data_IF_048536767670
#
_entry.id   IF_048536767670
#
_cell.length_a   1.000
_cell.length_b   1.000
_cell.length_c   1.000
_cell.angle_alpha   90.00
_cell.angle_beta   90.00
_cell.angle_gamma   90.00
#
_symmetry.space_group_name_H-M   'P 1'
#
loop_
_entity.id
_entity.type
_entity.pdbx_description
1 polymer ?
#
# COMPACT_ATOMS: atom_id res chain seq x y z
N UNK A 1 2.47 9.97 -14.79
CA UNK A 1 3.36 10.50 -13.61
C UNK A 1 2.43 11.00 -12.49
N UNK A 2 1.02 11.60 -13.26
CA UNK A 2 0.10 12.08 -11.95
C UNK A 2 -0.80 11.48 -11.59
N UNK A 3 -0.82 9.71 -11.79
CA UNK A 3 -1.60 8.86 -11.72
C UNK A 3 -0.64 8.64 -9.85
N UNK A 4 -2.04 8.30 -8.95
CA UNK A 4 -1.01 7.82 -7.81
C UNK A 4 -1.86 6.88 -7.65
N UNK A 5 -1.01 6.07 -6.65
CA UNK A 5 -0.96 4.78 -6.19
C UNK A 5 -0.63 4.46 -4.41
N UNK A 6 -1.72 3.19 -4.15
CA UNK A 6 -1.15 3.22 -2.65
C UNK A 6 -0.59 1.91 -2.71
N UNK A 7 0.63 1.59 -1.91
CA UNK A 7 1.37 0.61 -1.61
C UNK A 7 1.26 0.23 -0.10
N UNK A 8 1.45 -1.22 0.13
CA UNK A 8 1.30 -1.68 1.57
C UNK A 8 2.47 -3.07 1.60
N UNK A 9 3.45 -3.04 2.80
CA UNK A 9 4.07 -3.90 3.07
C UNK A 9 3.64 -5.18 2.97
N UNK A 10 3.82 -6.15 2.19
CA UNK A 10 3.17 -7.65 1.99
C UNK A 10 2.88 -8.18 3.71
N UNK A 11 3.80 -8.14 4.59
CA UNK A 11 3.59 -8.91 5.89
C UNK A 11 2.69 -7.66 6.63
N UNK A 12 3.18 -6.60 6.53
CA UNK A 12 1.92 -5.90 7.25
C UNK A 12 0.49 -6.26 6.67
N UNK A 13 0.33 -6.25 5.29
CA UNK A 13 -1.21 -7.31 4.60
C UNK A 13 -1.36 -8.02 5.57
N UNK A 14 -0.56 -9.35 5.85
CA UNK A 14 -0.75 -10.19 6.24
C UNK A 14 -1.06 -9.99 7.74
N UNK A 15 -0.32 -9.35 8.40
CA UNK A 15 -0.09 -8.93 9.69
C UNK A 15 -1.74 -8.22 10.25
N UNK A 16 -2.16 -7.54 9.09
CA UNK A 16 -4.03 -7.48 9.42
C UNK A 16 -5.41 -8.27 8.80
N UNK A 17 -4.52 -8.95 8.25
CA UNK A 17 -5.53 -10.35 7.89
C UNK A 17 -5.80 -11.15 9.45
N UNK A 18 -4.43 -11.35 10.27
CA UNK A 18 -4.16 -11.85 11.15
C UNK A 18 -5.10 -11.13 12.19
N UNK A 19 -4.79 -9.80 12.42
CA UNK A 19 -5.53 -9.38 13.10
C UNK A 19 -7.39 -8.93 13.00
N UNK A 20 -7.78 -9.36 12.03
CA UNK A 20 -8.74 -9.19 11.47
C UNK A 20 -9.40 -10.26 12.06
N UNK A 21 -9.15 -11.51 11.80
CA UNK A 21 -9.21 -12.78 12.44
C UNK A 21 -9.63 -12.78 13.59
N UNK A 22 -8.20 -12.43 14.43
CA UNK A 22 -8.62 -12.27 16.24
C UNK A 22 -9.31 -11.24 16.80
N UNK A 23 -9.57 -9.98 16.06
CA UNK A 23 -10.11 -8.89 16.75
C UNK A 23 -11.48 -8.41 16.36
N UNK A 24 -12.11 -9.34 15.00
CA UNK A 24 -12.97 -8.61 14.13
C UNK A 24 -14.55 -9.26 14.13
N UNK A 25 -15.17 -9.56 14.85
CA UNK A 25 -16.80 -10.30 14.34
C UNK A 25 -17.33 -9.31 12.90
N UNK A 26 -18.41 -10.08 12.28
CA UNK A 26 -19.36 -9.43 11.82
C UNK A 26 -19.70 -8.35 12.07
N UNK A 27 -20.66 -8.32 13.53
CA UNK A 27 -21.29 -7.40 13.96
C UNK A 27 -20.67 -5.71 13.82
N UNK A 28 -19.35 -5.77 13.88
CA UNK A 28 -18.72 -4.36 14.26
C UNK A 28 -18.32 -4.55 12.78
N UNK A 29 -18.80 -5.41 11.32
CA UNK A 29 -18.86 -5.02 10.05
C UNK A 29 -20.01 -4.60 9.64
N UNK A 30 -20.59 -5.24 9.94
CA UNK A 30 -22.11 -4.62 9.70
C UNK A 30 -22.66 -3.21 9.42
N UNK A 31 -22.32 -2.46 11.06
CA UNK A 31 -22.71 -1.48 11.48
C UNK A 31 -24.24 -1.78 12.51
N UNK A 32 -24.69 -0.37 12.30
CA UNK A 32 -26.28 -0.09 12.96
C UNK A 32 -27.41 0.08 12.47
N UNK A 33 -27.45 -0.02 10.95
CA UNK A 33 -28.54 0.23 10.09
C UNK A 33 -29.18 -1.12 9.77
N UNK A 34 -30.74 -1.22 9.70
CA UNK A 34 -31.33 -2.45 9.18
C UNK A 34 -31.02 -3.52 8.06
N UNK A 35 -30.01 -2.74 7.43
CA UNK A 35 -29.73 -3.38 5.98
C UNK A 35 -28.07 -3.59 6.21
N UNK A 36 -28.01 -4.70 5.62
CA UNK A 36 -26.43 -5.00 5.72
C UNK A 36 -25.80 -4.70 3.91
N UNK A 37 -24.95 -3.77 4.57
CA UNK A 37 -24.25 -2.57 3.60
C UNK A 37 -22.93 -2.65 4.50
N UNK A 38 -21.73 -2.41 3.05
CA UNK A 38 -20.83 -1.99 3.54
C UNK A 38 -20.19 -2.81 4.73
N UNK A 39 -20.37 -4.15 4.30
CA UNK A 39 -19.56 -5.11 5.48
C UNK A 39 -18.09 -5.64 5.33
N UNK A 40 -17.34 -5.17 3.99
CA UNK A 40 -15.85 -5.09 3.72
C UNK A 40 -15.14 -4.55 4.62
N UNK A 41 -14.10 -4.68 4.44
CA UNK A 41 -13.33 -3.84 5.36
C UNK A 41 -11.99 -3.68 4.42
N UNK A 42 -11.14 -2.33 4.33
CA UNK A 42 -10.69 -1.96 2.82
C UNK A 42 -8.95 -2.50 4.11
N UNK A 43 -7.92 -3.12 3.34
CA UNK A 43 -6.87 -3.18 4.16
C UNK A 43 -5.71 -2.25 3.48
N UNK A 44 -4.85 -1.19 3.99
CA UNK A 44 -4.34 -0.24 3.49
C UNK A 44 -3.07 0.58 4.64
N UNK A 45 -2.95 1.29 3.44
CA UNK A 45 -2.00 2.52 4.10
C UNK A 45 -2.36 3.67 4.57
N UNK A 46 -3.49 4.30 3.79
CA UNK A 46 -4.44 5.15 3.77
C UNK A 46 -3.44 6.45 2.96
N UNK A 47 -1.98 6.41 2.56
CA UNK A 47 -1.46 6.88 1.80
C UNK A 47 -1.08 7.18 0.54
N UNK A 48 -0.82 7.36 -0.51
CA UNK A 48 -0.75 7.70 -1.84
C UNK A 48 0.43 8.18 -2.35
N UNK A 49 0.77 7.61 -3.15
CA UNK A 49 2.27 8.37 -4.08
C UNK A 49 2.24 8.54 -5.48
N UNK A 50 2.55 9.18 -6.18
CA UNK A 50 2.18 9.76 -7.98
C UNK A 50 3.46 8.20 -8.55
N UNK A 51 2.96 7.83 -9.61
CA UNK A 51 3.79 7.31 -10.41
C UNK A 51 5.40 7.87 -9.91
N UNK A 52 5.30 8.78 -10.48
CA UNK A 52 6.44 9.68 -10.87
C UNK A 52 7.79 9.39 -9.09
N UNK A 53 6.59 10.11 -8.70
CA UNK A 53 7.07 10.36 -6.96
C UNK A 53 7.91 8.63 -6.42
N UNK A 54 7.24 7.67 -6.77
CA UNK A 54 7.43 6.28 -6.48
C UNK A 54 9.16 5.76 -7.65
N UNK A 55 8.78 6.31 -8.59
CA UNK A 55 10.38 6.26 -9.46
C UNK A 55 11.52 7.15 -9.38
N UNK A 56 11.46 8.40 -8.94
CA UNK A 56 12.10 8.92 -8.06
C UNK A 56 12.83 8.34 -6.74
N UNK A 57 11.76 7.71 -5.69
CA UNK A 57 12.16 7.13 -4.66
C UNK A 57 12.93 5.76 -4.99
N UNK A 58 12.14 5.12 -5.70
CA UNK A 58 13.22 3.47 -6.14
C UNK A 58 14.45 4.22 -6.62
N UNK A 59 14.75 5.10 -7.58
CA UNK A 59 16.01 5.75 -8.19
C UNK A 59 16.59 6.29 -7.10
N UNK A 60 16.36 7.05 -6.20
CA UNK A 60 17.17 8.23 -4.89
C UNK A 60 17.92 6.29 -4.29
N UNK A 61 16.91 5.54 -4.06
CA UNK A 61 17.64 3.99 -3.12
C UNK A 61 18.45 3.81 -3.67
N UNK A 62 18.07 3.46 -5.18
CA UNK A 62 19.07 2.64 -5.46
C UNK A 62 20.23 3.26 -6.23
N UNK A 63 20.25 4.66 -5.54
CA UNK A 63 21.11 4.94 -6.29
C UNK A 63 21.26 5.38 -7.83
N UNK A 64 20.53 5.37 -8.42
CA UNK A 64 20.39 5.56 -10.02
C UNK A 64 20.46 6.98 -10.67
N UNK A 65 21.05 7.21 -11.47
CA UNK A 65 21.45 8.66 -11.49
C UNK A 65 20.73 9.05 -12.97
N UNK A 66 20.48 7.92 -13.80
CA UNK A 66 20.06 8.11 -15.41
C UNK A 66 18.70 8.99 -15.40
N UNK A 67 18.40 9.20 -16.83
CA UNK A 67 17.03 9.70 -16.37
C UNK A 67 15.46 8.91 -16.55
N UNK A 68 14.53 9.68 -16.34
CA UNK A 68 13.52 8.43 -15.77
C UNK A 68 12.72 9.51 -16.75
N UNK A 69 12.23 8.53 -17.71
CA UNK A 69 11.28 8.89 -18.88
C UNK A 69 9.65 8.23 -18.90
N UNK A 70 8.87 8.67 -19.25
CA UNK A 70 7.47 8.14 -19.50
C UNK A 70 6.77 7.62 -20.66
N UNK A 71 6.47 6.46 -20.87
CA UNK A 71 6.31 5.88 -22.03
C UNK A 71 4.53 6.53 -22.24
N UNK A 72 4.53 7.69 -22.87
CA UNK A 72 2.79 8.43 -23.29
C UNK A 72 1.91 7.25 -24.06
N UNK A 73 2.67 6.59 -24.72
CA UNK A 73 1.88 5.43 -25.79
C UNK A 73 0.94 4.18 -25.18
N UNK A 74 1.70 3.90 -24.12
CA UNK A 74 0.68 2.88 -22.99
C UNK A 74 -0.06 3.80 -22.27
N UNK A 75 -1.75 2.83 -22.41
CA UNK A 75 -2.75 3.15 -21.82
C UNK A 75 -2.45 3.97 -20.31
N UNK A 76 -2.75 4.60 -20.13
CA UNK A 76 -3.07 5.06 -18.38
C UNK A 76 -4.08 4.11 -17.47
N UNK A 77 -3.87 3.53 -16.35
CA UNK A 77 -5.19 3.23 -15.36
C UNK A 77 -6.17 4.74 -15.09
N UNK A 78 -6.82 4.00 -13.84
CA UNK A 78 -7.33 4.91 -13.02
C UNK A 78 -6.44 5.92 -12.29
N UNK A 79 -6.61 7.12 -12.62
CA UNK A 79 -5.81 8.56 -11.88
C UNK A 79 -5.82 8.32 -10.64
N UNK A 80 -6.80 7.99 -9.64
CA UNK A 80 -6.43 7.64 -8.39
C UNK A 80 -7.28 6.37 -7.69
N UNK A 81 -6.55 5.52 -7.02
CA UNK A 81 -6.97 4.72 -6.20
C UNK A 81 -6.46 4.71 -4.93
N UNK A 82 -7.09 5.27 -4.26
CA UNK A 82 -6.80 5.54 -2.35
C UNK A 82 -7.92 4.62 -1.67
N UNK A 83 -7.56 3.49 -0.93
CA UNK A 83 -8.42 2.92 -0.09
C UNK A 83 -8.85 3.49 0.81
N UNK A 84 -10.06 3.64 1.20
CA UNK A 84 -10.21 4.07 3.06
C UNK A 84 -10.12 3.23 3.56
N UNK A 85 -9.29 3.21 4.71
CA UNK A 85 -8.70 1.96 6.07
C UNK A 85 -9.60 3.19 6.84
N UNK A 86 -10.14 4.20 7.12
CA UNK A 86 -11.35 4.22 8.53
C UNK A 86 -11.16 3.19 9.14
N UNK A 87 -11.99 2.32 8.21
CA UNK A 87 -12.69 1.40 9.10
C UNK A 87 -11.55 0.55 10.34
N UNK A 88 -10.69 -0.01 9.24
CA UNK A 88 -9.48 -0.73 10.14
C UNK A 88 -8.88 0.28 10.71
N UNK A 89 -8.27 1.64 10.93
CA UNK A 89 -7.81 1.86 12.02
C UNK A 89 -8.59 2.51 13.06
N UNK A 90 -9.90 2.46 12.79
CA UNK A 90 -10.94 2.69 13.85
C UNK A 90 -10.70 1.40 14.74
N UNK A 91 -10.07 0.22 14.40
CA UNK A 91 -10.29 -1.08 14.96
C UNK A 91 -9.06 -1.30 15.78
N UNK A 92 -8.44 -0.14 15.48
CA UNK A 92 -7.21 -0.72 16.25
C UNK A 92 -5.69 -1.04 15.41
N UNK A 93 -6.01 -1.12 14.20
CA UNK A 93 -4.56 -1.54 13.41
C UNK A 93 -4.22 -0.86 12.24
N UNK A 94 -2.81 -0.51 12.02
CA UNK A 94 -1.95 0.62 11.40
C UNK A 94 -0.94 -0.68 10.78
N UNK A 95 -0.71 -0.05 9.67
CA UNK A 95 0.62 -0.61 9.13
C UNK A 95 1.71 0.24 9.60
N UNK A 96 2.88 -0.98 10.09
CA UNK A 96 4.12 -0.67 11.04
C UNK A 96 5.21 -0.43 9.72
N UNK A 97 5.33 -0.46 8.64
CA UNK A 97 6.03 -0.16 7.40
C UNK A 97 6.12 0.70 6.33
N UNK A 98 6.90 1.53 6.30
CA UNK A 98 6.21 3.04 5.44
C UNK A 98 7.58 2.82 4.24
N UNK A 99 6.77 3.20 3.13
CA UNK A 99 6.77 2.93 1.18
C UNK A 99 8.14 2.83 1.36
N UNK A 100 9.08 3.80 1.90
CA UNK A 100 10.74 4.37 2.05
C UNK A 100 11.40 3.07 2.49
N UNK A 101 10.81 2.92 3.79
CA UNK A 101 11.39 1.55 4.91
C UNK A 101 11.07 0.05 3.81
N UNK A 102 10.36 -0.11 3.01
CA UNK A 102 9.87 -1.04 2.46
C UNK A 102 10.62 -1.14 1.12
N UNK A 103 10.91 0.04 0.61
CA UNK A 103 11.78 -0.20 -0.93
C UNK A 103 13.02 -0.31 -0.09
N UNK A 104 13.82 -0.02 0.67
CA UNK A 104 15.24 -0.06 1.19
C UNK A 104 15.23 -1.26 1.43
N UNK A 105 14.35 -1.98 2.40
CA UNK A 105 14.50 -3.36 2.62
C UNK A 105 14.54 -4.45 1.63
N UNK A 106 13.36 -3.98 0.22
CA UNK A 106 13.60 -5.12 -0.37
C UNK A 106 14.79 -4.70 -1.49
N UNK A 107 15.20 -3.35 -1.19
CA UNK A 107 16.79 -3.76 -2.59
C UNK A 107 17.65 -4.22 -1.95
N UNK A 108 17.82 -4.09 -0.28
CA UNK A 108 19.20 -4.40 0.31
C UNK A 108 18.51 -6.76 0.42
N UNK A 109 17.80 -6.65 0.25
CA UNK A 109 17.52 -7.98 0.32
C UNK A 109 17.62 -8.62 -1.08
N UNK A 110 17.25 -7.67 -2.31
CA UNK A 110 17.51 -7.76 -3.69
C UNK A 110 19.07 -8.03 -3.84
N UNK A 111 19.93 -7.04 -3.47
CA UNK A 111 21.40 -7.13 -3.27
C UNK A 111 21.99 -8.04 -2.77
N UNK A 112 21.43 -8.71 -1.12
CA UNK A 112 21.99 -10.05 -0.46
C UNK A 112 21.98 -10.66 -1.73
N UNK A 113 20.88 -11.36 -2.33
CA UNK A 113 20.46 -12.25 -3.19
C UNK A 113 21.47 -12.13 -4.14
N UNK A 114 21.58 -11.45 -4.95
CA UNK A 114 22.13 -10.80 -5.78
C UNK A 114 23.82 -11.46 -6.06
N UNK A 115 24.07 -11.15 -4.97
CA UNK A 115 25.69 -11.70 -4.65
C UNK A 115 26.18 -12.73 -3.52
N UNK A 116 25.00 -13.86 -4.33
CA UNK A 116 25.18 -15.27 -3.60
C UNK A 116 25.48 -16.20 -4.73
#
# INVERSE_FOLDING_TARGET
DVYKRQFLWSEDMADACVFVMENVDFPQLRGEGPEIRNCHINIGTGKEISIRGLAELIAGTAGYRGKITFNTSKPDGTMRKLTDVSKLHSLGWKHRVELEQGIASIYRWYLDRRSS
#
